data_IF_081136690930
#
_entry.id   IF_081136690930
#
_cell.length_a   1.000
_cell.length_b   1.000
_cell.length_c   1.000
_cell.angle_alpha   90.00
_cell.angle_beta   90.00
_cell.angle_gamma   90.00
#
_symmetry.space_group_name_H-M   'P 1'
#
loop_
_entity.id
_entity.type
_entity.pdbx_description
1 polymer ?
#
# COMPACT_ATOMS: atom_id res chain seq x y z
N UNK A 1 4.42 -10.98 -15.27
CA UNK A 1 6.03 -10.47 -15.58
C UNK A 1 6.52 -10.39 -14.36
N UNK A 2 7.48 -10.55 -13.74
CA UNK A 2 7.64 -10.68 -12.30
C UNK A 2 9.12 -11.17 -12.36
N UNK A 3 10.38 -10.89 -11.50
CA UNK A 3 11.56 -11.65 -11.44
C UNK A 3 11.45 -11.70 -9.82
N UNK A 4 12.45 -12.74 -9.18
CA UNK A 4 13.48 -12.90 -8.00
C UNK A 4 14.22 -12.10 -7.90
N UNK A 5 13.72 -11.05 -6.48
CA UNK A 5 15.22 -10.44 -6.55
C UNK A 5 15.63 -10.64 -5.11
N UNK A 6 16.67 -9.97 -4.61
CA UNK A 6 17.82 -10.86 -3.70
C UNK A 6 17.29 -11.07 -2.74
N UNK A 7 16.45 -11.17 -2.14
CA UNK A 7 15.61 -11.74 -0.90
C UNK A 7 15.01 -12.80 -1.15
N UNK A 8 14.96 -13.58 -2.41
CA UNK A 8 14.33 -14.23 -3.07
C UNK A 8 12.44 -14.16 -3.50
N UNK A 9 12.31 -12.94 -3.26
CA UNK A 9 11.23 -12.46 -3.28
C UNK A 9 10.82 -12.05 -4.60
N UNK A 10 9.28 -12.76 -4.72
CA UNK A 10 8.48 -12.69 -6.38
C UNK A 10 8.57 -11.41 -6.52
N UNK A 11 8.80 -10.24 -6.89
CA UNK A 11 8.37 -8.40 -7.49
C UNK A 11 8.11 -8.68 -8.45
N UNK A 12 7.60 -7.59 -9.29
CA UNK A 12 6.90 -7.23 -10.19
C UNK A 12 8.40 -6.55 -11.04
N UNK A 13 8.07 -6.76 -12.43
CA UNK A 13 9.86 -6.35 -13.07
C UNK A 13 9.81 -4.66 -12.90
N UNK A 14 10.89 -4.23 -13.19
CA UNK A 14 11.08 -2.88 -12.99
C UNK A 14 11.87 -2.88 -14.19
N UNK A 15 11.40 -1.74 -15.27
CA UNK A 15 11.94 -0.89 -16.40
C UNK A 15 13.30 -0.22 -15.98
N UNK A 16 14.45 -0.63 -16.66
CA UNK A 16 15.79 0.19 -16.74
C UNK A 16 16.11 0.56 -14.98
N UNK A 17 15.81 -0.40 -14.14
CA UNK A 17 16.02 0.18 -11.96
C UNK A 17 14.99 1.63 -11.92
N UNK A 18 13.50 1.82 -12.74
CA UNK A 18 13.15 2.65 -12.30
C UNK A 18 11.90 2.67 -12.12
N UNK A 19 10.90 2.40 -13.07
CA UNK A 19 9.68 2.54 -12.89
C UNK A 19 9.25 0.61 -13.33
N UNK A 20 8.16 0.54 -12.25
CA UNK A 20 7.51 -0.59 -12.26
C UNK A 20 6.78 -1.29 -14.31
N UNK A 21 6.84 -2.19 -14.56
CA UNK A 21 6.05 -2.38 -15.94
C UNK A 21 4.71 -1.93 -16.19
N UNK A 22 4.07 -1.57 -14.82
CA UNK A 22 2.80 -1.05 -15.03
C UNK A 22 2.80 0.31 -15.05
N UNK A 23 3.84 1.23 -14.94
CA UNK A 23 3.58 2.42 -15.07
C UNK A 23 3.31 3.20 -16.39
N UNK A 24 2.56 4.08 -16.02
CA UNK A 24 2.05 5.08 -17.05
C UNK A 24 2.68 6.68 -16.87
N UNK A 25 2.60 7.50 -17.87
CA UNK A 25 2.38 9.14 -17.13
C UNK A 25 1.39 9.52 -18.01
N UNK A 26 0.58 10.54 -17.23
CA UNK A 26 -0.40 11.66 -17.66
C UNK A 26 -0.27 12.52 -17.58
N UNK A 27 -0.18 13.70 -18.18
CA UNK A 27 0.86 15.00 -17.99
C UNK A 27 1.06 15.47 -16.91
N UNK A 28 2.33 14.39 -16.63
CA UNK A 28 3.66 14.64 -15.78
C UNK A 28 3.39 13.87 -15.01
N UNK A 29 2.07 13.07 -14.12
CA UNK A 29 2.03 12.47 -13.22
C UNK A 29 1.94 10.98 -13.34
N UNK A 30 2.78 10.54 -12.86
CA UNK A 30 3.11 8.45 -12.40
C UNK A 30 2.15 8.43 -12.31
N UNK A 31 1.24 7.29 -12.99
CA UNK A 31 -0.24 6.31 -12.48
C UNK A 31 0.31 5.13 -12.88
N UNK A 32 -0.16 4.03 -12.00
CA UNK A 32 -0.23 2.73 -12.34
C UNK A 32 -1.33 2.47 -13.59
N UNK A 33 -0.68 1.72 -14.45
CA UNK A 33 -2.21 1.75 -15.81
C UNK A 33 -3.05 0.42 -14.98
N UNK A 34 -2.79 -0.16 -14.57
CA UNK A 34 -3.97 -0.98 -13.73
C UNK A 34 -5.21 -0.61 -13.32
N UNK A 35 -4.34 0.07 -11.86
CA UNK A 35 -5.80 1.55 -11.08
C UNK A 35 -6.31 2.32 -12.64
N UNK A 36 -5.60 2.90 -13.01
CA UNK A 36 -6.33 3.99 -14.70
C UNK A 36 -7.37 2.95 -14.83
N UNK A 37 -7.25 2.09 -15.68
CA UNK A 37 -8.11 0.99 -16.57
C UNK A 37 -9.68 0.88 -15.34
N UNK A 38 -9.42 0.68 -13.88
CA UNK A 38 -10.22 0.05 -13.51
C UNK A 38 -11.03 1.49 -13.14
N UNK A 39 -10.69 2.50 -12.83
CA UNK A 39 -11.16 3.58 -12.61
C UNK A 39 -11.93 4.23 -14.05
N UNK A 40 -11.53 3.14 -14.80
CA UNK A 40 -12.19 4.16 -16.46
C UNK A 40 -13.03 2.73 -16.88
N UNK A 41 -13.70 1.88 -16.00
CA UNK A 41 -14.67 0.71 -15.90
C UNK A 41 -14.19 -0.19 -17.13
N UNK A 42 -12.69 -0.23 -17.47
CA UNK A 42 -12.06 -0.66 -18.77
C UNK A 42 -11.83 -2.40 -18.66
N UNK A 43 -11.51 -2.76 -16.73
CA UNK A 43 -10.85 -3.97 -16.23
C UNK A 43 -11.66 -4.22 -15.20
N UNK A 44 -11.95 -4.71 -14.52
CA UNK A 44 -12.83 -6.04 -13.89
C UNK A 44 -12.07 -5.72 -12.27
N UNK A 45 -10.81 -5.60 -12.31
CA UNK A 45 -10.05 -5.85 -10.61
C UNK A 45 -9.09 -4.49 -10.62
N UNK A 46 -8.67 -3.65 -9.86
CA UNK A 46 -8.38 -2.97 -9.28
C UNK A 46 -6.30 -3.33 -9.34
N UNK A 47 -5.71 -2.65 -9.34
CA UNK A 47 -3.98 -2.87 -8.99
C UNK A 47 -3.68 -4.12 -7.77
N UNK A 48 -3.01 -5.10 -7.83
CA UNK A 48 -3.15 -5.75 -6.69
C UNK A 48 -2.80 -5.47 -5.31
N UNK A 49 -2.94 -6.26 -4.38
CA UNK A 49 -3.61 -5.78 -2.96
C UNK A 49 -2.04 -5.24 -2.53
N UNK A 50 -0.71 -5.97 -2.45
CA UNK A 50 0.49 -5.52 -2.32
C UNK A 50 0.43 -3.73 -2.47
N UNK A 51 0.38 -4.09 -4.08
CA UNK A 51 0.83 -2.18 -4.60
C UNK A 51 -0.26 -1.76 -3.69
N UNK A 52 -1.59 -1.81 -3.51
CA UNK A 52 -2.46 -0.93 -2.86
C UNK A 52 -2.33 -0.94 -1.81
N UNK A 53 -1.21 -1.62 -0.66
CA UNK A 53 -1.25 -1.58 0.92
C UNK A 53 0.29 -0.47 1.20
N UNK A 54 1.15 -0.47 -0.11
CA UNK A 54 2.12 0.44 0.29
C UNK A 54 1.81 1.68 0.56
N UNK A 55 2.91 2.38 1.58
CA UNK A 55 4.07 1.61 2.44
C UNK A 55 4.27 0.13 3.32
N UNK A 56 2.80 -0.14 3.56
CA UNK A 56 2.43 -1.49 4.35
C UNK A 56 2.97 -2.64 3.59
N UNK A 57 3.54 -3.60 4.00
CA UNK A 57 3.84 -4.70 3.71
C UNK A 57 3.53 -6.01 4.50
N UNK A 58 2.72 -6.67 3.84
CA UNK A 58 2.31 -8.17 4.28
C UNK A 58 3.93 -8.96 4.82
N UNK A 59 3.97 -9.30 5.54
CA UNK A 59 5.07 -10.61 6.30
C UNK A 59 4.35 -11.95 6.74
N UNK A 60 4.04 -13.12 6.46
CA UNK A 60 3.41 -14.38 7.09
C UNK A 60 4.39 -14.33 8.20
N UNK A 61 3.89 -14.57 9.35
CA UNK A 61 4.09 -14.98 10.30
C UNK A 61 3.74 -16.24 10.43
N UNK A 62 4.80 -17.23 11.77
CA UNK A 62 4.05 -18.59 12.09
C UNK A 62 2.70 -18.73 12.78
N UNK A 63 2.01 -19.53 12.26
CA UNK A 63 0.85 -20.17 12.70
C UNK A 63 -0.18 -18.97 12.17
N UNK A 64 -0.27 -19.11 11.30
CA UNK A 64 -1.21 -18.20 10.42
C UNK A 64 -1.50 -16.70 10.31
N UNK A 65 -0.59 -16.38 11.03
CA UNK A 65 -0.86 -14.89 11.78
C UNK A 65 0.15 -14.11 10.53
N UNK A 66 -0.28 -12.64 10.87
CA UNK A 66 0.50 -11.70 9.32
C UNK A 66 0.69 -10.51 10.30
N UNK A 67 1.92 -10.12 9.73
CA UNK A 67 2.43 -8.83 10.34
C UNK A 67 2.41 -8.07 9.14
N UNK A 68 2.35 -6.83 9.77
CA UNK A 68 2.08 -5.48 8.73
C UNK A 68 3.09 -4.81 9.17
N UNK A 69 4.13 -4.50 8.48
CA UNK A 69 5.34 -3.65 8.66
C UNK A 69 5.42 -2.81 7.99
N UNK A 70 5.61 -1.27 8.24
CA UNK A 70 6.04 0.03 7.15
C UNK A 70 7.66 -0.04 6.69
N UNK A 71 7.36 0.09 5.62
CA UNK A 71 8.65 0.14 4.97
C UNK A 71 8.78 1.31 4.77
N UNK A 72 9.91 2.10 5.49
CA UNK A 72 10.49 3.23 5.97
C UNK A 72 11.58 3.49 4.98
N UNK A 73 11.96 4.01 3.96
CA UNK A 73 12.75 4.52 2.79
C UNK A 73 12.81 5.80 2.66
N UNK A 74 13.54 6.65 2.36
CA UNK A 74 13.79 7.68 1.90
C UNK A 74 13.20 8.86 0.80
N UNK A 75 12.73 7.92 -0.37
CA UNK A 75 11.29 8.74 -1.00
C UNK A 75 10.15 9.03 -0.02
N UNK A 76 9.79 8.26 0.88
CA UNK A 76 8.36 8.94 1.70
C UNK A 76 8.58 9.45 2.51
N UNK A 77 9.85 10.32 2.48
CA UNK A 77 9.83 11.90 3.41
C UNK A 77 8.81 13.01 2.82
N UNK A 78 8.50 12.94 1.85
CA UNK A 78 7.70 13.90 1.63
C UNK A 78 6.18 14.20 1.41
N UNK A 79 5.90 12.88 1.70
CA UNK A 79 4.40 12.01 1.91
C UNK A 79 4.59 12.28 3.62
N UNK A 80 5.50 11.35 4.16
CA UNK A 80 5.42 11.53 5.37
C UNK A 80 5.19 13.45 6.19
N UNK A 81 6.33 13.73 5.89
CA UNK A 81 5.78 15.18 6.13
C UNK A 81 3.92 16.10 5.70
N UNK A 82 3.86 15.60 4.67
CA UNK A 82 2.64 15.57 4.29
C UNK A 82 1.70 15.07 5.17
N UNK A 83 1.58 13.76 5.69
CA UNK A 83 0.69 13.66 6.33
C UNK A 83 0.83 13.73 7.76
N UNK A 84 1.88 13.87 8.14
CA UNK A 84 2.39 14.87 9.68
C UNK A 84 1.27 16.34 9.51
N UNK A 85 1.32 17.41 8.49
CA UNK A 85 0.73 18.54 8.46
C UNK A 85 -0.75 18.31 8.79
N UNK A 86 -1.21 16.96 7.60
CA UNK A 86 -2.64 17.03 7.62
C UNK A 86 -3.30 16.30 9.10
N UNK A 87 -2.10 15.73 10.17
CA UNK A 87 -2.98 14.67 11.22
C UNK A 87 -3.13 13.09 10.60
N UNK A 88 -2.61 12.78 9.31
CA UNK A 88 -3.05 12.00 8.64
C UNK A 88 -2.65 10.01 9.10
N UNK A 89 -2.63 9.55 10.17
CA UNK A 89 -2.04 8.76 10.35
C UNK A 89 -2.12 7.36 9.51
N UNK A 90 -1.19 6.21 8.68
CA UNK A 90 -0.94 5.57 7.74
C UNK A 90 -2.07 4.74 7.70
N UNK A 91 -2.62 4.37 8.57
CA UNK A 91 -3.85 3.09 8.31
C UNK A 91 -5.45 3.73 8.03
N UNK A 92 -5.58 4.95 8.29
CA UNK A 92 -6.54 6.08 7.69
C UNK A 92 -6.53 6.14 6.14
N UNK A 93 -4.78 6.46 5.97
CA UNK A 93 -4.67 6.46 4.61
C UNK A 93 -4.74 5.54 3.71
N UNK A 94 -4.41 4.13 4.23
CA UNK A 94 -4.78 3.09 3.85
C UNK A 94 -6.37 2.48 3.84
N UNK A 95 -6.99 3.09 4.56
CA UNK A 95 -8.31 3.00 4.64
C UNK A 95 -8.85 1.25 3.67
N UNK A 96 -9.42 1.96 2.82
CA UNK A 96 -9.76 1.31 0.84
C UNK A 96 -8.76 -0.01 1.01
N UNK A 97 -7.58 -0.17 0.61
CA UNK A 97 -6.60 -1.60 1.03
C UNK A 97 -6.74 -2.42 2.05
N UNK A 98 -6.64 -1.90 3.62
CA UNK A 98 -6.91 -2.35 4.48
C UNK A 98 -8.74 -3.00 4.07
N UNK A 99 -9.34 -2.40 4.49
CA UNK A 99 -10.66 -3.25 4.35
C UNK A 99 -10.52 -4.14 2.81
N UNK A 100 -10.39 -3.86 2.13
CA UNK A 100 -10.37 -4.86 1.00
C UNK A 100 -9.78 -6.22 0.89
N UNK A 101 -8.42 -6.28 1.80
CA UNK A 101 -7.69 -7.31 2.60
C UNK A 101 -8.09 -7.89 3.19
N UNK A 102 -8.53 -7.31 4.94
CA UNK A 102 -9.20 -7.76 5.50
C UNK A 102 -10.72 -7.34 6.59
N UNK A 103 -11.35 -6.83 5.48
CA UNK A 103 -12.35 -6.94 5.98
C UNK A 103 -13.20 -5.46 6.27
N UNK A 104 -14.09 -4.65 6.55
CA UNK A 104 -14.74 -4.01 7.00
C UNK A 104 -14.90 -4.19 8.83
N UNK A 105 -15.32 -5.35 8.88
CA UNK A 105 -14.86 -5.54 11.31
C UNK A 105 -13.54 -5.73 11.07
N UNK A 106 -12.53 -5.86 10.55
CA UNK A 106 -11.16 -5.74 10.58
C UNK A 106 -10.75 -4.70 11.04
N UNK A 107 -11.06 -4.01 9.89
CA UNK A 107 -10.32 -2.57 10.45
C UNK A 107 -11.50 -1.07 10.91
N UNK A 108 -12.32 -1.78 11.27
CA UNK A 108 -13.02 -0.97 12.61
C UNK A 108 -12.23 -1.30 13.94
N UNK A 109 -12.02 -2.60 14.17
CA UNK A 109 -11.24 -3.01 14.90
C UNK A 109 -9.75 -2.51 15.38
N UNK A 110 -9.50 -2.19 14.24
CA UNK A 110 -7.93 -1.21 14.23
C UNK A 110 -8.25 0.05 14.49
N UNK A 111 -9.08 0.62 14.04
CA UNK A 111 -9.43 2.01 14.28
C UNK A 111 -9.81 2.44 16.10
N UNK A 112 -10.58 1.63 16.27
CA UNK A 112 -11.03 1.67 18.25
C UNK A 112 -9.42 1.34 18.54
N UNK A 113 -9.00 0.63 18.27
CA UNK A 113 -7.82 0.06 19.32
C UNK A 113 -6.70 1.31 19.07
N UNK A 114 -6.57 1.93 17.55
CA UNK A 114 -5.83 3.44 17.87
C UNK A 114 -5.97 4.34 18.56
N UNK A 115 -7.61 4.46 18.58
CA UNK A 115 -8.03 5.95 19.28
C UNK A 115 -8.19 5.09 20.33
N UNK A 116 -8.34 4.15 21.28
CA UNK A 116 -7.69 3.64 22.88
C UNK A 116 -6.66 4.27 23.10
N UNK A 117 -5.50 3.41 22.40
CA UNK A 117 -4.42 3.75 22.45
C UNK A 117 -3.71 5.55 22.24
N UNK A 118 -4.11 6.28 21.36
CA UNK A 118 -3.95 7.77 21.32
C UNK A 118 -4.47 8.08 22.69
N UNK A 119 -5.37 8.08 23.28
CA UNK A 119 -6.72 8.34 25.01
C UNK A 119 -5.26 7.79 25.87
N UNK A 120 -4.47 7.04 25.93
CA UNK A 120 -3.99 7.20 26.55
C UNK A 120 -2.24 7.63 26.79
N UNK A 121 -1.97 8.33 25.34
CA UNK A 121 -0.71 8.84 25.38
C UNK A 121 -1.25 10.11 25.61
#
# INVERSE_FOLDING_TARGET
>A
VAYVDQDGDLVTSIVGGKDCVFTCYEKGVCLCALEKKFRQGKIPFCKPISCALYPIREKALGNGLIGLNYNEWGVCKSAVALGEKMRLPVYRFLKEPLVRRFGEEWYHQLEETADALLKES
#
